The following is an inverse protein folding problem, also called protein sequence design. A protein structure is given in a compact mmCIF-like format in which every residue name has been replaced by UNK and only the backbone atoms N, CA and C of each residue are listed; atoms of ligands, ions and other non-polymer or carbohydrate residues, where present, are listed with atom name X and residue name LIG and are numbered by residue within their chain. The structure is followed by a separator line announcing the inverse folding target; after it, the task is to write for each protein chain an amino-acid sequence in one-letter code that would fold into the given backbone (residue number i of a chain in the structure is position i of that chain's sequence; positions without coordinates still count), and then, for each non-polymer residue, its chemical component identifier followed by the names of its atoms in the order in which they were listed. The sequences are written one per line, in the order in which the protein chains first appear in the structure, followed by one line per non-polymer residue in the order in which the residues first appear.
data_IF_999718727093
#
_entry.id   IF_999718727093
#
_cell.length_a   1.000
_cell.length_b   1.000
_cell.length_c   1.000
_cell.angle_alpha   90.00
_cell.angle_beta   90.00
_cell.angle_gamma   90.00
#
_symmetry.space_group_name_H-M   'P 1'
#
loop_
_entity.id
_entity.type
_entity.pdbx_description
1 polymer ?
#
# COMPACT_ATOMS: atom_id res chain seq x y z
N UNK A 1 30.41 -8.48 -2.83
CA UNK A 1 29.23 -8.49 -4.36
C UNK A 1 28.10 -8.71 -3.72
N UNK A 2 26.73 -7.74 -4.28
CA UNK A 2 25.49 -8.17 -3.76
C UNK A 2 24.75 -9.88 -4.93
N UNK A 3 24.57 -10.87 -4.32
CA UNK A 3 23.68 -11.90 -5.63
C UNK A 3 22.77 -11.34 -6.93
N UNK A 4 22.29 -10.17 -6.67
CA UNK A 4 21.98 -9.36 -7.47
C UNK A 4 22.36 -8.69 -8.38
N UNK A 5 23.32 -9.08 -8.46
CA UNK A 5 24.42 -7.96 -9.23
C UNK A 5 24.40 -5.83 -9.13
N UNK A 6 23.33 -5.89 -8.15
CA UNK A 6 23.01 -4.46 -7.83
C UNK A 6 24.52 -3.86 -7.00
N UNK A 7 24.33 -2.56 -7.22
CA UNK A 7 25.16 -1.73 -6.29
C UNK A 7 24.82 -2.09 -4.89
N UNK A 8 25.41 -1.30 -3.94
CA UNK A 8 25.11 -1.05 -2.21
C UNK A 8 24.08 -0.11 -2.07
N UNK A 9 23.81 0.82 -2.84
CA UNK A 9 23.09 1.71 -3.02
C UNK A 9 21.84 1.83 -3.74
N UNK A 10 22.05 1.09 -4.94
CA UNK A 10 20.99 0.44 -5.49
C UNK A 10 20.04 -0.38 -5.48
N UNK A 11 18.37 0.21 -5.46
CA UNK A 11 17.11 0.14 -4.87
C UNK A 11 16.60 -1.11 -5.94
N UNK A 12 15.90 -2.23 -5.70
CA UNK A 12 15.48 -3.23 -6.19
C UNK A 12 14.73 -2.64 -7.37
N UNK A 13 14.09 -2.70 -8.72
CA UNK A 13 13.34 -2.40 -9.41
C UNK A 13 12.02 -2.81 -9.08
N UNK A 14 11.46 -1.15 -9.19
CA UNK A 14 10.15 -0.65 -8.40
C UNK A 14 9.17 -0.58 -9.21
N UNK A 15 7.50 -1.63 -9.21
CA UNK A 15 6.74 -0.94 -9.87
C UNK A 15 5.22 -0.91 -9.05
N UNK A 16 4.83 -0.04 -9.56
CA UNK A 16 3.00 0.05 -8.97
C UNK A 16 2.11 -0.07 -10.21
N UNK A 17 0.93 -0.83 -10.16
CA UNK A 17 0.37 -1.00 -10.64
C UNK A 17 -1.41 -1.03 -9.80
N UNK A 18 -2.12 0.31 -10.39
CA UNK A 18 -3.27 1.08 -9.59
C UNK A 18 -4.31 0.30 -10.48
N UNK A 19 -5.48 0.10 -9.83
CA UNK A 19 -6.16 -0.54 -9.96
C UNK A 19 -6.82 -1.90 -10.06
N UNK A 20 -5.78 -2.24 -9.13
CA UNK A 20 -5.95 -4.13 -9.58
C UNK A 20 -6.72 -4.41 -8.90
N UNK A 21 -7.41 -4.28 -7.55
CA UNK A 21 -8.73 -5.01 -7.13
C UNK A 21 -9.92 -3.86 -8.14
N UNK A 22 -10.71 -4.73 -8.50
CA UNK A 22 -12.09 -3.84 -8.98
C UNK A 22 -13.03 -3.95 -7.91
N UNK A 23 -12.88 -4.01 -6.70
CA UNK A 23 -13.80 -3.74 -5.60
C UNK A 23 -13.49 -3.02 -4.39
N UNK A 24 -12.29 -2.67 -4.43
CA UNK A 24 -11.56 -2.09 -3.63
C UNK A 24 -11.63 -0.27 -4.29
N UNK A 25 -12.20 0.70 -3.48
CA UNK A 25 -12.22 2.27 -3.99
C UNK A 25 -10.79 2.35 -4.20
N UNK A 26 -9.46 2.17 -3.54
CA UNK A 26 -8.03 2.29 -3.97
C UNK A 26 -7.59 0.35 -3.91
N UNK A 27 -6.74 0.33 -4.85
CA UNK A 27 -6.22 -0.40 -4.90
C UNK A 27 -4.68 0.08 -6.06
N UNK A 28 -3.77 -1.28 -5.28
CA UNK A 28 -2.24 -1.04 -5.85
C UNK A 28 -1.91 -2.46 -5.80
N UNK A 29 -0.90 -3.33 -7.19
CA UNK A 29 -0.26 -3.87 -6.92
C UNK A 29 1.56 -3.37 -6.90
N UNK A 30 2.26 -3.34 -5.54
CA UNK A 30 3.39 -2.87 -5.78
C UNK A 30 4.42 -4.29 -5.45
N UNK A 31 5.25 -3.72 -6.36
CA UNK A 31 6.60 -5.41 -6.19
C UNK A 31 7.82 -4.39 -6.00
N UNK A 32 8.71 -4.88 -5.59
CA UNK A 32 10.28 -4.49 -5.34
C UNK A 32 10.59 -5.92 -5.56
N UNK A 33 11.12 -5.99 -7.09
CA UNK A 33 11.75 -6.80 -6.99
C UNK A 33 10.76 -8.48 -7.31
N UNK A 34 11.53 -9.09 -6.75
CA UNK A 34 10.42 -10.46 -6.43
C UNK A 34 9.54 -10.46 -5.53
N UNK A 35 9.28 -8.70 -4.36
CA UNK A 35 8.30 -9.46 -3.48
C UNK A 35 7.72 -7.84 -3.61
N UNK A 36 6.13 -8.57 -3.63
CA UNK A 36 4.79 -8.37 -4.16
C UNK A 36 4.09 -8.23 -3.14
N UNK A 37 3.41 -7.36 -3.21
CA UNK A 37 2.09 -6.88 -1.93
C UNK A 37 1.62 -6.13 -2.94
N UNK A 38 -0.17 -6.37 -2.34
CA UNK A 38 -1.28 -5.85 -2.71
C UNK A 38 -1.72 -4.87 -1.78
N UNK A 39 -1.81 -3.83 -1.91
CA UNK A 39 -2.57 -2.56 -1.30
C UNK A 39 -4.25 -2.39 -1.73
N UNK A 40 -4.93 -2.85 -0.60
CA UNK A 40 -6.26 -2.13 -0.74
C UNK A 40 -6.55 -1.17 0.60
N UNK A 41 -7.08 -0.29 -0.23
CA UNK A 41 -7.75 0.60 0.72
C UNK A 41 -9.47 0.56 0.14
N UNK A 42 -10.23 0.81 1.61
CA UNK A 42 -11.61 0.91 1.85
C UNK A 42 -12.21 2.24 2.58
N UNK A 43 -12.95 2.61 2.21
CA UNK A 43 -13.57 3.89 3.27
C UNK A 43 -14.73 2.79 3.86
N UNK A 44 -15.04 3.27 5.20
CA UNK A 44 -15.83 3.12 6.31
C UNK A 44 -16.63 4.49 6.84
N UNK A 45 -17.30 4.50 6.56
CA UNK A 45 -18.17 6.33 7.25
C UNK A 45 -18.07 6.03 8.99
N UNK A 46 -18.30 5.03 9.40
CA UNK A 46 -18.04 5.03 10.99
C UNK A 46 -16.58 5.02 11.77
N UNK A 47 -16.33 6.33 11.92
CA UNK A 47 -14.95 5.98 12.94
C UNK A 47 -14.62 5.22 14.16
N UNK A 48 -13.85 5.25 14.68
CA UNK A 48 -13.54 4.42 15.95
C UNK A 48 -14.40 4.70 17.06
N UNK A 49 -14.48 4.64 18.26
CA UNK A 49 -15.43 5.04 19.05
C UNK A 49 -15.58 6.35 19.89
N UNK A 50 -13.87 6.37 19.87
CA UNK A 50 -13.02 7.03 20.55
C UNK A 50 -12.85 8.37 19.98
N UNK A 51 -13.03 8.79 18.62
CA UNK A 51 -12.96 9.80 18.10
C UNK A 51 -14.66 10.30 17.12
N UNK A 52 -15.55 9.41 17.85
CA UNK A 52 -16.60 10.31 17.62
C UNK A 52 -16.74 11.70 17.85
N UNK A 53 -17.76 12.44 17.35
CA UNK A 53 -18.01 13.70 17.60
C UNK A 53 -16.44 15.12 17.05
N UNK A 54 -15.60 14.26 17.30
CA UNK A 54 -14.11 15.27 16.90
C UNK A 54 -13.97 15.89 15.46
N UNK A 55 -14.91 15.49 14.55
CA UNK A 55 -14.61 15.90 13.34
C UNK A 55 -13.26 15.65 12.52
N UNK A 56 -12.56 14.52 13.50
CA UNK A 56 -11.77 14.16 12.67
C UNK A 56 -11.66 12.14 11.77
N UNK A 57 -11.13 11.99 10.89
CA UNK A 57 -10.69 10.59 10.42
C UNK A 57 -9.58 9.39 10.93
N UNK A 58 -9.64 8.63 10.37
CA UNK A 58 -8.69 7.76 11.11
C UNK A 58 -8.70 6.81 9.81
N UNK A 59 -7.38 6.18 9.90
CA UNK A 59 -6.66 4.87 8.99
C UNK A 59 -5.70 3.79 9.83
N UNK A 60 -6.43 3.02 9.41
CA UNK A 60 -5.62 1.45 9.75
C UNK A 60 -5.46 1.03 8.89
N UNK A 61 -4.74 -0.36 8.60
CA UNK A 61 -4.04 -1.15 8.01
C UNK A 61 -3.57 -2.38 8.56
#
# INVERSE_FOLDING_TARGET
MRPSGRKTDQMRKVSFERGFSKHAEGSCLVRFGDTHVLCTASVEEKPPAWLRNTGKGWVTA
#
